data_IF_126864083776
#
_entry.id   IF_126864083776
#
_cell.length_a   1.000
_cell.length_b   1.000
_cell.length_c   1.000
_cell.angle_alpha   90.00
_cell.angle_beta   90.00
_cell.angle_gamma   90.00
#
_symmetry.space_group_name_H-M   'P 1'
#
loop_
_entity.id
_entity.type
_entity.pdbx_description
1 polymer ?
#
# COMPACT_ATOMS: atom_id res chain seq x y z
N UNK A 1 -3.03 -8.16 14.03
CA UNK A 1 -1.68 -8.07 13.98
C UNK A 1 -0.28 -7.10 14.60
N UNK A 2 -0.94 -6.17 15.22
CA UNK A 2 0.28 -5.52 15.90
C UNK A 2 1.16 -6.47 16.52
N UNK A 3 0.63 -7.18 17.11
CA UNK A 3 1.40 -8.18 18.56
C UNK A 3 1.86 -9.85 17.25
N UNK A 4 1.70 -9.74 16.10
CA UNK A 4 2.65 -10.73 15.23
C UNK A 4 3.35 -9.86 14.75
N UNK A 5 3.89 -8.66 14.25
CA UNK A 5 4.82 -8.04 13.39
C UNK A 5 5.19 -6.83 14.22
N UNK A 6 5.36 -6.60 15.53
CA UNK A 6 6.29 -6.13 16.84
C UNK A 6 7.66 -6.90 16.89
N UNK A 7 7.16 -7.94 17.46
CA UNK A 7 8.34 -9.21 17.31
C UNK A 7 9.14 -9.55 15.62
N UNK A 8 8.62 -9.84 14.71
CA UNK A 8 9.74 -9.53 13.60
C UNK A 8 10.06 -7.91 13.26
N UNK A 9 9.56 -7.14 13.36
CA UNK A 9 10.26 -5.71 13.30
C UNK A 9 11.79 -5.51 14.59
N UNK A 10 11.15 -5.80 15.86
CA UNK A 10 12.15 -5.86 16.80
C UNK A 10 13.38 -7.10 16.61
N UNK A 11 13.18 -8.06 15.61
CA UNK A 11 14.37 -9.28 15.36
C UNK A 11 15.17 -8.46 14.27
N UNK A 12 14.54 -7.48 13.96
CA UNK A 12 15.48 -6.60 12.34
C UNK A 12 16.76 -5.67 13.04
N UNK A 13 17.52 -5.48 12.94
CA UNK A 13 18.60 -4.54 13.52
C UNK A 13 18.64 -3.17 12.69
N UNK A 14 18.26 -3.27 11.42
CA UNK A 14 18.06 -1.94 10.83
C UNK A 14 17.08 -1.07 11.21
N UNK A 15 15.69 -1.60 11.93
CA UNK A 15 14.97 -0.61 12.33
C UNK A 15 14.68 -0.01 13.66
N UNK A 16 14.75 1.59 13.62
CA UNK A 16 15.45 2.00 15.01
C UNK A 16 13.74 2.86 15.27
N UNK A 17 13.69 3.49 16.28
CA UNK A 17 12.55 4.40 17.25
C UNK A 17 12.16 5.64 15.63
N UNK A 18 12.97 6.25 15.02
CA UNK A 18 12.98 6.51 13.82
C UNK A 18 11.74 6.09 12.92
N UNK A 19 11.96 5.08 12.72
CA UNK A 19 10.52 4.16 12.01
C UNK A 19 9.32 3.88 12.52
N UNK A 20 8.81 4.19 14.02
CA UNK A 20 7.71 3.86 14.95
C UNK A 20 6.53 4.43 13.63
N UNK A 21 6.88 6.11 13.43
CA UNK A 21 5.74 6.72 12.70
C UNK A 21 5.34 5.50 11.23
N UNK A 22 6.51 5.15 10.76
CA UNK A 22 6.09 4.74 9.50
C UNK A 22 5.07 3.05 9.68
N UNK A 23 5.64 2.33 10.98
CA UNK A 23 4.97 1.42 11.28
C UNK A 23 3.92 2.04 11.78
N UNK A 24 3.24 2.98 12.30
CA UNK A 24 2.00 3.05 12.77
C UNK A 24 1.18 3.52 11.78
N UNK A 25 1.68 3.85 10.83
CA UNK A 25 1.07 4.26 9.60
C UNK A 25 0.72 2.95 8.46
N UNK A 26 1.70 1.79 8.35
CA UNK A 26 1.16 1.05 7.95
C UNK A 26 0.42 -0.21 8.58
N UNK A 27 0.20 -0.10 10.38
CA UNK A 27 -0.77 -0.78 10.54
C UNK A 27 -2.11 -0.23 10.83
N UNK A 28 -2.00 1.31 10.70
CA UNK A 28 -3.51 1.89 10.56
C UNK A 28 -3.86 1.50 8.91
N UNK A 29 -3.04 1.69 7.57
CA UNK A 29 -3.65 1.23 6.83
C UNK A 29 -3.63 -0.43 6.42
N UNK A 30 -3.57 -1.11 7.06
CA UNK A 30 -3.64 -2.57 6.85
C UNK A 30 -5.30 -2.54 7.94
N UNK A 31 -5.52 -2.38 8.82
CA UNK A 31 -6.51 -2.36 9.39
C UNK A 31 -7.96 -1.46 8.63
N UNK A 32 -7.48 -0.65 7.24
CA UNK A 32 -8.26 0.37 6.64
C UNK A 32 -8.24 -0.67 5.72
N UNK A 33 -7.79 -1.60 4.98
CA UNK A 33 -8.02 -2.83 3.96
C UNK A 33 -8.84 -3.53 4.60
N UNK A 34 -8.44 -4.33 5.26
CA UNK A 34 -9.78 -4.97 6.45
C UNK A 34 -11.00 -4.27 6.28
N UNK A 35 -11.11 -3.40 7.24
CA UNK A 35 -12.24 -2.88 7.03
C UNK A 35 -12.97 -2.87 5.99
N UNK A 36 -12.58 -2.25 4.68
CA UNK A 36 -12.76 -2.15 3.29
C UNK A 36 -13.15 -3.77 2.88
N UNK A 37 -12.29 -4.49 3.09
CA UNK A 37 -12.67 -5.76 2.57
C UNK A 37 -13.77 -6.45 2.80
N UNK A 38 -14.59 -6.67 4.12
CA UNK A 38 -14.99 -6.50 5.17
C UNK A 38 -16.33 -6.13 4.56
N UNK A 39 -16.54 -4.73 4.01
CA UNK A 39 -17.57 -3.72 3.85
C UNK A 39 -17.62 -4.28 2.61
N UNK A 40 -17.23 -4.66 1.62
CA UNK A 40 -17.42 -5.15 0.33
C UNK A 40 -18.03 -6.93 0.43
N UNK A 41 -17.16 -7.41 1.21
CA UNK A 41 -17.83 -8.74 1.23
C UNK A 41 -19.38 -8.56 2.05
N UNK A 42 -19.60 -7.71 2.92
CA UNK A 42 -21.20 -7.75 3.61
C UNK A 42 -22.11 -7.08 2.19
N UNK A 43 -21.71 -5.96 1.49
CA UNK A 43 -22.31 -4.95 1.33
C UNK A 43 -22.49 -5.19 -0.29
N UNK A 44 -21.52 -5.96 -1.54
CA UNK A 44 -21.28 -6.18 -2.46
C UNK A 44 -20.04 -5.26 -2.86
N UNK A 45 -20.11 -5.15 -4.09
CA UNK A 45 -19.02 -3.96 -4.71
C UNK A 45 -19.61 -3.26 -5.35
N UNK A 46 -21.03 -3.51 -5.58
CA UNK A 46 -21.73 -2.43 -6.58
C UNK A 46 -23.04 -2.30 -5.55
N UNK A 47 -23.75 -0.81 -5.35
CA UNK A 47 -25.11 -1.08 -4.74
C UNK A 47 -26.36 -0.22 -5.74
N UNK A 48 -27.29 -0.62 -6.59
CA UNK A 48 -28.15 -0.14 -7.10
C UNK A 48 -28.49 1.22 -6.73
N UNK A 49 -28.48 2.28 -7.55
CA UNK A 49 -29.37 3.75 -7.62
C UNK A 49 -30.66 3.78 -7.78
N UNK A 50 -31.02 3.54 -7.08
CA UNK A 50 -32.75 4.12 -6.81
C UNK A 50 -33.07 5.44 -6.86
N UNK A 51 -33.98 6.21 -7.84
CA UNK A 51 -34.50 7.27 -7.62
C UNK A 51 -35.82 7.26 -7.62
N UNK A 52 -36.40 7.74 -6.11
CA UNK A 52 -37.65 7.85 -6.24
C UNK A 52 -38.26 9.13 -7.14
N UNK A 53 -39.08 8.93 -7.70
CA UNK A 53 -39.91 10.05 -8.45
C UNK A 53 -41.36 10.48 -7.71
N UNK A 54 -40.90 11.98 -6.95
CA UNK A 54 -41.99 11.86 -5.94
C UNK A 54 -43.26 13.00 -6.69
N UNK A 55 -44.69 13.47 -6.47
CA UNK A 55 -45.31 13.86 -7.09
C UNK A 55 -45.18 15.29 -6.63
N UNK A 56 -44.86 16.85 -7.54
CA UNK A 56 -44.11 17.63 -6.60
C UNK A 56 -45.55 18.44 -5.99
N UNK A 57 -46.92 17.93 -6.36
CA UNK A 57 -48.08 18.50 -5.65
C UNK A 57 -48.38 18.07 -4.66
N UNK A 58 -48.63 16.55 -4.53
CA UNK A 58 -49.09 15.88 -3.32
C UNK A 58 -48.45 15.20 -2.61
N UNK A 59 -46.98 15.40 -3.11
CA UNK A 59 -45.45 14.20 -2.29
C UNK A 59 -45.82 12.96 -1.91
N UNK A 60 -46.71 12.53 -2.62
CA UNK A 60 -46.86 11.15 -2.92
C UNK A 60 -45.80 10.07 -3.79
N UNK A 61 -45.42 9.24 -3.95
CA UNK A 61 -44.06 8.88 -4.36
C UNK A 61 -44.93 8.00 -5.60
N UNK A 62 -44.29 8.06 -7.01
CA UNK A 62 -44.85 7.74 -8.32
C UNK A 62 -44.46 6.57 -8.94
N UNK A 63 -43.27 6.35 -8.49
CA UNK A 63 -42.52 5.71 -8.94
C UNK A 63 -41.04 5.22 -8.43
N UNK A 64 -40.06 3.94 -8.63
CA UNK A 64 -39.12 4.01 -8.17
C UNK A 64 -38.32 3.46 -9.90
N UNK A 65 -37.49 4.57 -10.19
CA UNK A 65 -36.67 4.38 -11.29
C UNK A 65 -35.49 3.37 -10.50
N UNK A 66 -34.39 3.08 -11.50
CA UNK A 66 -33.31 2.26 -11.70
C UNK A 66 -32.77 2.63 -11.97
N UNK A 67 -31.38 3.73 -11.63
CA UNK A 67 -30.67 4.74 -12.77
C UNK A 67 -29.22 4.05 -12.65
N UNK A 68 -29.47 2.46 -12.56
CA UNK A 68 -27.78 1.91 -12.72
C UNK A 68 -27.34 1.18 -11.35
N UNK A 69 -26.10 0.92 -11.74
CA UNK A 69 -25.28 0.84 -10.77
C UNK A 69 -23.92 2.23 -9.85
N UNK A 70 -24.00 2.44 -8.72
CA UNK A 70 -22.84 3.01 -8.16
C UNK A 70 -21.94 2.02 -7.52
N UNK A 71 -20.29 2.43 -7.43
CA UNK A 71 -19.76 1.82 -7.10
C UNK A 71 -19.31 1.87 -5.65
N UNK A 72 -19.34 0.73 -4.69
CA UNK A 72 -18.93 0.85 -3.13
C UNK A 72 -17.51 1.55 -3.06
N UNK A 73 -17.83 2.84 -2.22
CA UNK A 73 -16.41 3.66 -2.08
C UNK A 73 -15.49 2.67 -1.60
N UNK A 74 -15.84 2.01 -0.44
CA UNK A 74 -14.14 0.16 -0.05
C UNK A 74 -13.90 -0.01 -0.89
N UNK A 75 -14.36 -0.47 -2.20
CA UNK A 75 -13.52 -1.05 -3.21
C UNK A 75 -12.31 0.33 -3.40
N UNK A 76 -12.11 1.49 -3.47
CA UNK A 76 -11.17 2.54 -3.75
C UNK A 76 -10.35 2.92 -2.39
N UNK A 77 -11.01 2.67 -1.21
CA UNK A 77 -9.84 2.44 0.21
C UNK A 77 -9.27 1.16 0.08
N UNK A 78 -9.94 -0.25 -0.62
CA UNK A 78 -8.86 -1.31 -0.45
C UNK A 78 -7.58 -0.71 -1.53
N UNK A 79 -7.90 -0.79 -2.33
CA UNK A 79 -7.14 -0.39 -3.50
C UNK A 79 -5.70 0.82 -3.08
N UNK A 80 -6.18 1.40 -2.41
CA UNK A 80 -5.44 2.72 -2.20
C UNK A 80 -4.53 2.21 -0.90
N UNK A 81 -5.23 1.37 0.18
CA UNK A 81 -4.33 0.93 1.44
C UNK A 81 -3.44 -0.07 1.20
N UNK A 82 -4.10 -0.80 -0.31
CA UNK A 82 -2.75 -2.21 -0.67
C UNK A 82 -1.45 -1.40 -1.49
N UNK A 83 -2.00 -0.24 -2.10
CA UNK A 83 -1.00 0.42 -2.87
C UNK A 83 0.41 1.17 -1.76
N UNK A 84 -0.38 1.59 -0.41
CA UNK A 84 0.13 2.31 0.80
C UNK A 84 1.23 1.39 1.16
N UNK A 85 0.46 0.14 1.92
CA UNK A 85 1.13 -0.50 2.36
C UNK A 85 2.24 -1.78 1.82
N UNK A 86 2.32 -1.69 0.17
CA UNK A 86 3.27 -2.35 -0.37
C UNK A 86 4.76 -1.23 -0.72
N UNK A 87 4.17 0.08 -0.61
CA UNK A 87 4.97 0.90 -0.21
C UNK A 87 5.88 1.63 1.26
N UNK A 88 5.31 1.29 2.10
CA UNK A 88 5.54 1.32 3.49
C UNK A 88 6.25 0.20 3.58
N UNK A 89 5.92 -1.06 3.41
CA UNK A 89 6.30 -2.26 3.78
C UNK A 89 7.97 -2.32 3.15
N UNK A 90 7.84 -1.57 1.51
CA UNK A 90 9.26 -1.91 1.27
C UNK A 90 10.08 -1.25 2.08
N UNK A 91 9.85 0.09 2.34
CA UNK A 91 10.25 1.19 2.89
C UNK A 91 11.05 0.22 4.26
N UNK A 92 10.21 -0.28 4.94
CA UNK A 92 10.35 -1.14 6.17
C UNK A 92 11.49 -2.42 6.03
N UNK A 93 11.75 -2.71 4.77
CA UNK A 93 12.28 -3.73 4.47
C UNK A 93 11.89 -5.03 4.63
N UNK A 94 10.09 -5.12 4.48
CA UNK A 94 9.20 -6.00 4.83
C UNK A 94 8.94 -7.67 3.53
N UNK A 95 10.10 -6.48 2.66
CA UNK A 95 9.95 -7.29 0.89
C UNK A 95 11.10 -7.69 1.04
N UNK A 96 11.57 -8.60 -0.21
CA UNK A 96 12.90 -9.16 -0.25
C UNK A 96 13.38 -8.43 -1.34
N UNK A 97 12.78 -7.12 -2.15
CA UNK A 97 13.26 -6.27 -2.83
C UNK A 97 13.92 -5.55 -2.11
N UNK A 98 13.12 -4.51 -0.73
CA UNK A 98 13.49 -3.45 -0.18
C UNK A 98 14.28 -4.00 0.81
N UNK A 99 14.34 -5.65 1.01
CA UNK A 99 15.64 -5.67 1.81
C UNK A 99 17.45 -6.10 1.21
N UNK A 100 16.75 -6.15 0.10
CA UNK A 100 18.18 -6.19 -1.05
C UNK A 100 18.56 -4.79 -0.94
N UNK A 101 17.50 -3.68 -1.06
CA UNK A 101 18.24 -2.14 -1.34
C UNK A 101 18.78 -1.70 0.15
N UNK A 102 18.07 -1.91 1.32
CA UNK A 102 18.76 -1.77 2.14
C UNK A 102 20.06 -1.98 2.83
N UNK A 103 20.05 -3.56 2.20
CA UNK A 103 21.58 -4.40 2.43
C UNK A 103 22.44 -3.55 1.55
N UNK A 104 22.45 -2.82 0.43
CA UNK A 104 23.43 -2.40 -0.69
C UNK A 104 23.50 -1.07 0.13
N UNK A 105 22.57 0.05 0.69
CA UNK A 105 22.86 0.93 1.45
C UNK A 105 23.78 1.08 2.57
N UNK A 106 23.45 -0.73 3.54
CA UNK A 106 24.67 -0.87 4.89
C UNK A 106 26.02 -1.10 4.77
N UNK A 107 26.09 -1.27 3.38
CA UNK A 107 27.75 -1.48 2.63
C UNK A 107 28.26 -0.46 2.99
N UNK A 108 29.08 -0.14 3.69
CA UNK A 108 30.26 1.46 4.58
C UNK A 108 31.13 1.13 2.84
N UNK A 109 31.52 1.83 2.14
CA UNK A 109 32.55 2.32 1.50
C UNK A 109 33.62 2.18 2.07
N UNK A 110 33.89 1.12 2.48
CA UNK A 110 35.41 0.62 3.32
C UNK A 110 36.02 -0.91 2.39
N UNK A 111 35.21 -0.58 0.88
CA UNK A 111 36.57 -1.73 -0.18
C UNK A 111 37.09 -0.38 -1.09
N UNK A 112 38.39 0.27 -0.51
CA UNK A 112 39.29 1.06 -1.80
C UNK A 112 39.61 0.02 -2.75
N UNK A 113 38.88 -1.21 -3.40
CA UNK A 113 39.45 -2.29 -4.29
C UNK A 113 38.12 -3.02 -5.19
N UNK A 114 36.83 -2.05 -5.03
CA UNK A 114 36.25 -1.82 -6.70
C UNK A 114 36.42 -1.04 -7.47
N UNK A 115 36.70 -1.53 -8.82
CA UNK A 115 36.83 -0.18 -9.80
C UNK A 115 35.93 0.30 -10.21
N UNK A 116 35.78 2.06 -9.70
CA UNK A 116 34.29 2.54 -10.12
C UNK A 116 33.64 2.11 -11.49
N UNK A 117 32.32 2.22 -11.46
CA UNK A 117 31.50 2.24 -12.33
C UNK A 117 31.78 2.79 -14.12
N UNK A 118 32.58 4.04 -13.79
CA UNK A 118 33.52 4.95 -14.79
C UNK A 118 35.02 3.96 -15.50
N UNK A 119 35.72 3.19 -14.24
CA UNK A 119 36.65 2.38 -14.72
C UNK A 119 36.26 1.23 -15.37
N UNK A 120 34.95 0.46 -14.68
CA UNK A 120 34.72 -0.76 -15.79
C UNK A 120 34.43 -0.13 -17.19
N UNK A 121 33.73 0.45 -17.15
CA UNK A 121 33.70 1.19 -18.84
C UNK A 121 34.60 1.55 -19.85
N UNK A 122 35.55 2.20 -18.86
CA UNK A 122 36.76 1.95 -19.30
C UNK A 122 38.05 0.85 -20.20
N UNK A 123 37.79 0.32 -19.17
CA UNK A 123 38.10 -1.18 -19.59
C UNK A 123 37.36 -1.78 -20.13
N UNK A 124 35.98 -1.58 -20.51
CA UNK A 124 35.53 -2.44 -21.39
C UNK A 124 35.89 -2.20 -23.09
N UNK A 125 35.71 -0.33 -23.22
CA UNK A 125 36.45 0.08 -23.91
C UNK A 125 38.00 -0.04 -24.30
N UNK A 126 38.75 -0.38 -23.77
CA UNK A 126 40.40 -0.81 -24.17
C UNK A 126 40.16 -1.71 -24.91
N UNK A 127 39.24 -3.06 -24.33
CA UNK A 127 39.48 -4.29 -25.05
C UNK A 127 39.15 -5.30 -25.91
N UNK A 128 38.34 -3.86 -27.04
CA UNK A 128 38.11 -3.82 -28.24
C UNK A 128 38.96 -3.58 -29.55
#
# INVERSE_FOLDING_TARGET
>A
MWRRLVPLIKSDPTVNEMDKTMVEAFCINYQMMREAYDHIHKNGALNPIIKTVVNPVTGKIIAHDSLGFKRNPATQILDASTVKLKALGSELGLTPKGRAELLDLKIPEDNSDKPSTAEQIKQFLKGG
#
